data_IF_814578426718
#
_entry.id   IF_814578426718
#
_cell.length_a   1.000
_cell.length_b   1.000
_cell.length_c   1.000
_cell.angle_alpha   90.00
_cell.angle_beta   90.00
_cell.angle_gamma   90.00
#
_symmetry.space_group_name_H-M   'P 1'
#
loop_
_entity.id
_entity.type
_entity.pdbx_description
1 polymer ?
#
# COMPACT_ATOMS: atom_id res chain seq x y z
N UNK A 1 -14.41 4.50 -7.48
CA UNK A 1 -13.33 5.04 -7.00
C UNK A 1 -12.08 4.58 -6.86
N UNK A 2 -11.01 5.05 -6.79
CA UNK A 2 -9.50 4.70 -6.65
C UNK A 2 -9.15 5.13 -5.32
N UNK A 3 -8.07 3.89 -4.85
CA UNK A 3 -7.13 4.38 -3.97
C UNK A 3 -5.90 3.80 -3.94
N UNK A 4 -5.02 4.30 -3.19
CA UNK A 4 -3.43 4.24 -3.45
C UNK A 4 -3.58 3.50 -2.00
N UNK A 5 -3.25 1.97 -1.89
CA UNK A 5 -3.08 1.09 -0.94
C UNK A 5 -1.66 0.77 -0.22
N UNK A 6 -1.32 0.96 0.87
CA UNK A 6 0.07 0.47 0.99
C UNK A 6 0.25 -0.97 1.91
N UNK A 7 1.58 -1.24 2.10
CA UNK A 7 1.67 -2.58 2.60
C UNK A 7 1.19 -3.06 3.82
N UNK A 8 1.13 -2.13 4.60
CA UNK A 8 0.51 -3.07 6.10
C UNK A 8 -0.97 -2.98 5.84
N UNK A 9 -1.37 -2.58 4.64
CA UNK A 9 -2.99 -2.70 4.49
C UNK A 9 -2.84 -4.68 3.95
N UNK A 10 -2.07 -4.29 3.00
CA UNK A 10 -2.24 -5.88 1.99
C UNK A 10 -1.44 -7.07 2.89
N UNK A 11 -0.38 -6.56 3.38
CA UNK A 11 0.03 -7.51 5.07
C UNK A 11 -0.62 -8.33 5.78
N UNK A 12 -1.89 -7.43 6.28
CA UNK A 12 -3.28 -8.43 6.88
C UNK A 12 -3.92 -9.62 6.46
N UNK A 13 -3.85 -9.48 5.14
CA UNK A 13 -4.67 -10.25 4.14
C UNK A 13 -3.89 -11.71 4.11
N UNK A 14 -2.58 -11.75 4.45
CA UNK A 14 -1.67 -13.21 4.66
C UNK A 14 -1.42 -13.21 6.18
N UNK A 15 -1.07 -12.37 7.14
CA UNK A 15 -0.79 -12.58 8.27
C UNK A 15 -2.18 -11.90 9.38
N UNK A 16 -2.86 -12.94 10.09
CA UNK A 16 -3.92 -12.91 10.82
C UNK A 16 -3.32 -11.46 11.93
N UNK A 17 -3.95 -10.21 12.13
CA UNK A 17 -4.08 -9.70 12.81
C UNK A 17 -5.33 -8.35 13.12
N UNK A 18 -4.93 -7.59 14.08
CA UNK A 18 -5.63 -6.17 13.90
C UNK A 18 -6.24 -5.74 12.71
N UNK A 19 -7.38 -5.48 12.20
CA UNK A 19 -7.86 -4.85 11.28
C UNK A 19 -7.87 -6.08 9.85
N UNK A 20 -7.49 -7.77 10.14
CA UNK A 20 -7.33 -8.50 8.63
C UNK A 20 -8.45 -8.40 8.05
N UNK A 21 -10.15 -8.84 9.07
CA UNK A 21 -11.37 -8.42 8.66
C UNK A 21 -11.76 -7.66 7.37
N UNK A 22 -11.22 -6.53 8.33
CA UNK A 22 -11.45 -5.04 7.33
C UNK A 22 -10.76 -5.23 6.20
N UNK A 23 -9.22 -5.21 6.60
CA UNK A 23 -8.70 -5.48 4.83
C UNK A 23 -9.50 -6.48 3.74
N UNK A 24 -9.65 -7.92 4.15
CA UNK A 24 -10.01 -8.80 3.46
C UNK A 24 -11.62 -8.15 2.73
N UNK A 25 -12.08 -7.45 3.48
CA UNK A 25 -13.50 -6.84 2.71
C UNK A 25 -13.27 -6.08 1.76
N UNK A 26 -12.23 -5.11 1.84
CA UNK A 26 -11.98 -4.27 0.63
C UNK A 26 -11.43 -4.87 -0.14
N UNK A 27 -10.79 -5.83 0.08
CA UNK A 27 -10.32 -6.64 -1.43
C UNK A 27 -10.81 -6.77 -1.67
N UNK A 28 -11.94 -8.04 -1.48
CA UNK A 28 -13.50 -8.26 -1.38
C UNK A 28 -14.15 -7.51 -2.77
N UNK A 29 -14.51 -5.63 -2.55
CA UNK A 29 -14.82 -5.10 -3.36
C UNK A 29 -13.90 -4.73 -4.41
N UNK A 30 -12.80 -4.95 -4.05
CA UNK A 30 -11.82 -4.57 -5.50
C UNK A 30 -11.92 -5.72 -6.38
N UNK A 31 -12.00 -7.23 -5.92
CA UNK A 31 -11.84 -8.60 -6.80
C UNK A 31 -13.26 -8.25 -7.66
N UNK A 32 -14.37 -7.53 -6.81
CA UNK A 32 -15.39 -7.59 -7.77
C UNK A 32 -15.86 -6.27 -8.28
N UNK A 33 -14.47 -5.62 -8.51
CA UNK A 33 -14.53 -4.26 -9.26
C UNK A 33 -15.53 -3.12 -8.52
N UNK A 34 -15.76 -2.83 -7.88
CA UNK A 34 -16.12 -2.10 -6.43
C UNK A 34 -15.75 -0.86 -6.34
N UNK A 35 -14.30 -1.26 -5.95
CA UNK A 35 -13.36 -0.30 -6.45
C UNK A 35 -11.67 -0.90 -6.74
N UNK A 36 -11.03 0.69 -7.16
CA UNK A 36 -9.99 0.04 -7.73
C UNK A 36 -8.71 0.52 -6.61
N UNK A 37 -7.86 -0.37 -6.78
CA UNK A 37 -6.42 -0.05 -5.85
C UNK A 37 -5.46 -0.37 -7.01
N UNK A 38 -4.47 0.66 -6.66
CA UNK A 38 -2.90 1.10 -6.74
C UNK A 38 -1.86 1.24 -5.81
N UNK A 39 -0.81 0.80 -6.66
CA UNK A 39 -0.06 0.74 -5.47
C UNK A 39 1.61 1.29 -6.12
N UNK A 40 2.62 1.71 -5.58
CA UNK A 40 3.90 1.67 -6.32
C UNK A 40 4.73 0.06 -5.96
N UNK A 41 5.06 -0.28 -7.43
CA UNK A 41 6.09 -0.95 -7.39
C UNK A 41 6.86 -2.21 -5.95
N UNK A 42 7.16 -0.50 -5.68
CA UNK A 42 7.53 -0.94 -4.04
C UNK A 42 7.16 -2.13 -3.04
N UNK A 43 5.82 -1.83 -2.91
CA UNK A 43 4.72 -2.48 -2.42
C UNK A 43 5.08 -4.44 -2.60
N UNK A 44 5.72 -4.60 -3.35
CA UNK A 44 6.06 -5.96 -3.58
C UNK A 44 7.11 -6.64 -2.40
N UNK A 45 8.37 -5.35 -2.57
CA UNK A 45 9.65 -5.65 -1.92
C UNK A 45 9.38 -5.74 -0.05
N UNK A 46 8.75 -4.83 0.27
CA UNK A 46 7.47 -4.44 1.37
C UNK A 46 7.22 -5.30 2.17
N UNK A 47 6.10 -6.34 1.51
CA UNK A 47 5.26 -7.40 1.79
C UNK A 47 6.30 -8.29 1.51
N UNK A 48 6.85 -8.44 0.83
CA UNK A 48 8.69 -9.94 1.03
C UNK A 48 9.28 -9.63 1.99
N UNK A 49 9.44 -8.13 2.74
CA UNK A 49 10.19 -8.00 3.60
C UNK A 49 9.71 -8.18 5.33
N UNK A 50 7.79 -7.65 4.96
CA UNK A 50 7.22 -8.41 6.04
C UNK A 50 7.56 -9.75 6.32
N UNK A 51 7.04 -10.67 5.24
CA UNK A 51 7.27 -11.95 5.25
C UNK A 51 8.44 -12.94 6.00
N UNK A 52 9.70 -12.11 5.41
CA UNK A 52 11.04 -12.66 5.90
C UNK A 52 11.08 -12.15 7.49
N UNK A 53 10.46 -11.26 8.08
CA UNK A 53 10.55 -11.03 9.37
C UNK A 53 9.63 -12.14 10.22
N UNK A 54 8.62 -12.54 9.75
CA UNK A 54 7.97 -13.65 10.81
C UNK A 54 9.04 -15.02 10.16
N UNK A 55 9.29 -15.59 11.70
CA UNK A 55 10.20 -16.41 11.55
C UNK A 55 9.00 -17.52 11.32
N UNK A 56 8.08 -17.66 11.45
CA UNK A 56 7.41 -18.97 11.03
C UNK A 56 6.56 -18.92 9.37
N UNK A 57 6.97 -17.59 8.71
CA UNK A 57 7.34 -17.89 7.69
C UNK A 57 8.00 -18.19 6.59
N UNK A 58 7.95 -19.56 6.00
CA UNK A 58 9.34 -20.26 4.98
C UNK A 58 9.20 -19.53 3.68
N UNK A 59 10.31 -19.42 3.09
CA UNK A 59 10.16 -18.76 1.79
C UNK A 59 9.69 -19.32 0.93
N UNK A 60 8.93 -20.38 0.68
CA UNK A 60 7.97 -21.05 0.62
C UNK A 60 6.74 -20.35 -0.04
N UNK A 61 5.98 -20.66 1.11
CA UNK A 61 4.90 -19.48 1.94
C UNK A 61 5.03 -18.45 1.48
N UNK A 62 6.28 -17.68 1.73
CA UNK A 62 6.30 -16.14 1.23
C UNK A 62 5.70 -15.93 -0.34
N UNK A 63 6.47 -16.63 -0.99
CA UNK A 63 6.53 -17.03 -2.84
C UNK A 63 5.06 -17.54 -3.29
N UNK A 64 3.78 -18.62 -1.96
CA UNK A 64 3.04 -17.94 -2.06
C UNK A 64 2.05 -17.05 -2.02
N UNK A 65 2.48 -16.16 -0.74
CA UNK A 65 1.47 -14.96 -0.53
C UNK A 65 1.65 -13.82 -1.50
N UNK A 66 3.17 -13.58 -1.98
CA UNK A 66 3.12 -12.60 -3.10
C UNK A 66 2.53 -12.93 -4.41
N UNK A 67 2.71 -14.35 -4.94
CA UNK A 67 1.92 -14.85 -6.08
C UNK A 67 0.31 -14.63 -5.64
N UNK A 68 -0.33 -14.75 -4.51
CA UNK A 68 -1.61 -14.43 -4.36
C UNK A 68 -2.02 -12.91 -4.50
N UNK A 69 -0.87 -12.40 -3.98
CA UNK A 69 -1.35 -10.82 -3.80
C UNK A 69 -0.89 -10.27 -5.28
N UNK A 70 -0.48 -10.53 -6.08
CA UNK A 70 0.06 -10.30 -7.54
C UNK A 70 -1.39 -11.00 -8.13
N UNK A 71 -1.99 -11.73 -8.37
CA UNK A 71 -3.52 -12.29 -8.86
C UNK A 71 -4.49 -11.45 -7.97
N UNK A 72 -4.11 -10.32 -7.21
CA UNK A 72 -5.14 -9.82 -7.23
C UNK A 72 -5.40 -8.38 -8.10
N UNK A 73 -4.69 -8.28 -8.74
CA UNK A 73 -4.72 -7.48 -10.19
C UNK A 73 -4.47 -5.92 -9.41
N UNK A 74 -4.02 -5.71 -8.16
CA UNK A 74 -3.74 -4.45 -8.06
C UNK A 74 -2.68 -3.88 -8.87
N UNK A 75 -3.19 -2.49 -9.71
CA UNK A 75 -2.48 -1.63 -10.35
C UNK A 75 -0.81 -1.23 -9.91
N UNK A 76 0.05 -1.42 -10.37
CA UNK A 76 1.37 -1.55 -10.04
C UNK A 76 2.24 -0.21 -11.16
N UNK A 77 2.79 0.35 -9.85
CA UNK A 77 2.79 1.78 -11.02
C UNK A 77 4.58 2.10 -10.48
N UNK A 78 5.43 2.08 -11.37
CA UNK A 78 6.79 2.49 -11.17
C UNK A 78 6.80 4.09 -11.45
N UNK A 79 7.34 4.48 -9.60
CA UNK A 79 7.34 5.88 -10.01
C UNK A 79 8.24 6.68 -10.95
N UNK A 80 9.30 5.98 -11.27
CA UNK A 80 9.98 6.32 -12.90
C UNK A 80 9.49 6.70 -14.08
N UNK A 81 7.71 5.94 -14.18
CA UNK A 81 7.47 5.69 -15.64
C UNK A 81 6.92 7.23 -15.64
N UNK A 82 6.71 8.09 -14.49
CA UNK A 82 6.33 9.20 -15.33
C UNK A 82 6.96 10.67 -14.06
N UNK A 83 7.66 11.34 -14.94
CA UNK A 83 8.86 12.23 -14.39
C UNK A 83 7.85 13.30 -13.58
N UNK A 84 6.49 13.77 -13.06
CA UNK A 84 6.12 14.26 -12.16
C UNK A 84 6.03 13.71 -11.38
N UNK A 85 5.40 12.19 -11.38
CA UNK A 85 5.32 11.30 -10.20
C UNK A 85 6.70 11.23 -9.42
N UNK A 86 7.97 11.01 -9.76
CA UNK A 86 9.07 11.02 -9.39
C UNK A 86 9.52 12.11 -8.86
N UNK A 87 9.02 13.42 -9.41
CA UNK A 87 9.59 14.60 -8.76
C UNK A 87 8.74 14.74 -7.79
N UNK A 88 7.16 14.41 -7.78
CA UNK A 88 6.21 15.01 -6.62
C UNK A 88 6.58 14.00 -5.13
N UNK A 89 7.22 12.62 -5.58
CA UNK A 89 7.72 11.56 -4.96
C UNK A 89 8.86 12.44 -3.77
N UNK A 90 9.63 13.17 -4.62
CA UNK A 90 10.74 13.51 -3.69
C UNK A 90 10.33 15.14 -3.03
N UNK A 91 9.24 15.84 -3.61
CA UNK A 91 9.08 16.76 -3.14
C UNK A 91 8.23 15.85 -1.55
N UNK A 92 7.42 15.35 -1.94
CA UNK A 92 6.46 14.65 -0.59
C UNK A 92 7.25 14.54 0.68
N UNK A 93 8.38 13.73 0.39
CA UNK A 93 9.46 13.37 1.46
C UNK A 93 9.92 14.43 2.30
N UNK A 94 10.24 15.77 1.50
CA UNK A 94 11.15 16.79 2.13
C UNK A 94 9.62 17.63 3.46
N UNK A 95 8.53 17.76 2.10
CA UNK A 95 7.81 18.90 2.84
C UNK A 95 6.56 17.70 3.77
N UNK A 96 6.59 16.85 3.78
CA UNK A 96 5.90 15.46 4.79
C UNK A 96 7.00 14.85 5.90
N UNK A 97 8.21 15.16 5.80
CA UNK A 97 8.96 14.45 6.28
C UNK A 97 8.62 13.11 6.37
N UNK A 98 8.61 12.25 5.14
CA UNK A 98 8.32 10.84 5.41
C UNK A 98 9.99 10.27 4.65
N UNK A 99 9.58 8.74 4.58
CA UNK A 99 10.86 8.38 3.91
C UNK A 99 10.61 8.32 2.37
N UNK A 100 11.34 8.45 1.43
CA UNK A 100 11.37 8.36 0.73
C UNK A 100 10.59 7.02 -0.12
N UNK A 101 10.43 5.74 0.80
CA UNK A 101 9.09 4.76 0.65
C UNK A 101 7.67 5.46 0.63
N UNK A 102 7.81 5.57 1.83
CA UNK A 102 6.46 5.85 2.09
C UNK A 102 5.77 7.61 1.25
N UNK A 103 6.58 8.27 1.23
CA UNK A 103 6.33 9.49 -0.01
C UNK A 103 6.20 8.73 -1.07
N UNK A 104 6.60 7.92 -1.76
CA UNK A 104 5.85 7.43 -3.08
C UNK A 104 4.31 6.36 -3.15
N UNK A 105 4.12 6.50 -1.73
CA UNK A 105 2.21 6.31 -1.65
C UNK A 105 2.17 7.44 -2.10
N UNK A 106 2.34 8.37 -1.13
CA UNK A 106 1.65 9.69 -0.55
C UNK A 106 1.38 10.45 -2.08
N UNK A 107 2.83 10.54 -2.74
CA UNK A 107 2.40 11.24 -4.34
C UNK A 107 1.66 10.29 -5.22
N UNK A 108 1.65 9.27 -5.15
CA UNK A 108 0.93 8.82 -5.92
C UNK A 108 -0.30 8.52 -5.97
N UNK A 109 -0.95 8.52 -4.50
CA UNK A 109 -2.00 9.05 -4.27
C UNK A 109 -2.42 10.48 -4.62
N UNK A 110 -1.70 11.38 -4.42
CA UNK A 110 -2.27 12.98 -4.76
C UNK A 110 -2.39 12.95 -6.16
N UNK A 111 -0.83 12.65 -6.86
CA UNK A 111 -1.40 12.65 -8.52
C UNK A 111 -2.11 11.71 -9.25
N UNK A 112 -3.21 11.05 -8.36
CA UNK A 112 -4.11 10.13 -8.79
C UNK A 112 -5.29 10.31 -8.23
N UNK A 113 -5.77 12.03 -7.42
CA UNK A 113 -6.36 12.33 -7.11
C UNK A 113 -7.58 11.34 -6.21
N UNK A 114 -6.73 11.04 -5.45
CA UNK A 114 -6.92 9.67 -4.19
C UNK A 114 -6.62 9.44 -2.81
N UNK A 115 -7.00 8.99 -2.51
CA UNK A 115 -6.20 9.05 -1.05
C UNK A 115 -5.44 7.45 -0.82
N UNK A 116 -5.15 7.07 -0.07
CA UNK A 116 -4.16 6.83 0.59
C UNK A 116 -4.50 6.10 1.83
N UNK A 117 -4.69 4.37 1.81
CA UNK A 117 -5.26 3.53 2.99
C UNK A 117 -4.17 3.10 3.70
N UNK A 118 -4.13 3.20 4.76
CA UNK A 118 -2.55 2.89 5.31
C UNK A 118 -3.08 2.16 7.13
N UNK A 119 -2.36 1.20 7.46
CA UNK A 119 -2.75 0.83 8.91
C UNK A 119 -1.60 1.73 9.75
N UNK A 120 -0.72 2.33 9.04
CA UNK A 120 0.15 3.16 10.00
C UNK A 120 -0.10 4.49 10.35
N UNK A 121 -0.30 4.70 11.67
CA UNK A 121 -0.62 5.60 12.62
C UNK A 121 0.48 7.06 11.68
N UNK A 122 1.52 7.32 12.23
CA UNK A 122 3.12 7.88 12.20
C UNK A 122 2.31 8.37 10.54
N UNK A 123 2.02 7.44 9.06
CA UNK A 123 1.90 8.04 8.17
C UNK A 123 0.94 8.79 7.77
N UNK A 124 0.04 8.90 8.28
CA UNK A 124 -1.74 8.93 8.21
C UNK A 124 -1.21 10.07 9.15
N UNK A 125 -0.73 10.62 10.66
CA UNK A 125 -0.41 11.71 11.45
C UNK A 125 0.24 13.01 10.57
N UNK A 126 0.99 12.39 9.63
CA UNK A 126 2.08 12.97 8.77
C UNK A 126 1.21 13.47 7.24
N UNK A 127 0.42 13.14 6.78
CA UNK A 127 -0.51 13.51 5.88
C UNK A 127 -1.91 13.23 6.18
N UNK A 128 -2.32 13.90 6.91
CA UNK A 128 -3.46 13.62 7.03
C UNK A 128 -4.68 13.79 6.38
N UNK A 129 -4.47 14.79 5.11
CA UNK A 129 -5.29 15.41 4.34
C UNK A 129 -5.41 14.29 3.59
N UNK A 130 -4.59 13.21 3.17
CA UNK A 130 -4.29 12.12 1.89
C UNK A 130 -4.59 10.83 2.36
N UNK A 131 -3.49 10.75 3.51
CA UNK A 131 -3.56 9.04 4.22
C UNK A 131 -4.91 8.92 5.00
N UNK A 132 -5.67 7.94 5.30
CA UNK A 132 -7.09 7.80 5.75
C UNK A 132 -6.67 6.21 6.45
N UNK A 133 -6.55 6.33 8.04
CA UNK A 133 -6.48 4.65 8.54
C UNK A 133 -7.82 3.68 8.03
N UNK A 134 -7.26 2.48 7.72
CA UNK A 134 -7.86 1.34 7.67
C UNK A 134 -9.26 1.24 8.25
N UNK A 135 -8.88 1.69 9.48
CA UNK A 135 -10.15 1.10 11.00
C UNK A 135 -10.79 2.43 10.49
N UNK A 136 -10.55 3.49 10.11
CA UNK A 136 -11.85 4.66 9.73
C UNK A 136 -12.44 4.35 8.59
N UNK A 137 -12.28 3.52 7.43
CA UNK A 137 -12.31 3.03 6.15
C UNK A 137 -13.44 2.48 6.47
#
# INVERSE_FOLDING_TARGET
MSYVVDASVFAKLFIEEEGSDKATELMSIHVRGGLRFSAPTLVLYELGNVFWKHPHITHEKAYEFLRRFLDLQIRLVDIHSDDNLLRDTCNASRTSNLTFYDASYLALAENNDAKLITADEELHAKAPGTAVLLRDF
#
